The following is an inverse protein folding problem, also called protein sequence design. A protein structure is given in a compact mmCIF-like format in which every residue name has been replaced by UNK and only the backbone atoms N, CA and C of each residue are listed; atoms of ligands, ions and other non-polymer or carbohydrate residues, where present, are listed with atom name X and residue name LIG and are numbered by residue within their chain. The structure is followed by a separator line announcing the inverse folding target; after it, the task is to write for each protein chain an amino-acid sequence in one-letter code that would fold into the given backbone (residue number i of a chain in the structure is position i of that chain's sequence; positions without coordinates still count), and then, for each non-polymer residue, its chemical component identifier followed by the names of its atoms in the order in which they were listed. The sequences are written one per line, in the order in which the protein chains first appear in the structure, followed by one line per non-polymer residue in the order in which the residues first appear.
data_IF_818443241755
#
_entry.id   IF_818443241755
#
_cell.length_a   1.000
_cell.length_b   1.000
_cell.length_c   1.000
_cell.angle_alpha   90.00
_cell.angle_beta   90.00
_cell.angle_gamma   90.00
#
_symmetry.space_group_name_H-M   'P 1'
#
loop_
_entity.id
_entity.type
_entity.pdbx_description
1 polymer ?
#
# COMPACT_ATOMS: atom_id res chain seq x y z
N UNK A 1 -20.04 31.78 39.69
CA UNK A 1 -20.39 32.57 38.15
C UNK A 1 -19.74 32.24 37.06
N UNK A 2 -20.44 30.69 37.04
CA UNK A 2 -19.75 30.01 36.01
C UNK A 2 -19.52 30.78 34.73
N UNK A 3 -18.04 30.50 33.93
CA UNK A 3 -17.97 31.43 32.16
C UNK A 3 -18.29 30.61 31.21
N UNK A 4 -18.99 30.57 30.96
CA UNK A 4 -19.39 29.66 29.25
C UNK A 4 -18.31 29.99 28.68
N UNK A 5 -17.67 28.97 27.56
CA UNK A 5 -16.74 29.06 26.62
C UNK A 5 -17.51 29.46 25.48
N UNK A 6 -17.26 30.04 24.83
CA UNK A 6 -18.19 30.43 23.67
C UNK A 6 -17.12 29.46 22.34
N UNK A 7 -18.10 29.07 21.54
CA UNK A 7 -17.70 27.91 20.37
C UNK A 7 -17.66 28.90 19.10
N UNK A 8 -16.07 28.99 18.63
CA UNK A 8 -16.14 29.56 17.91
C UNK A 8 -16.38 28.90 16.15
N UNK A 9 -17.44 28.97 15.35
CA UNK A 9 -18.28 28.71 14.27
C UNK A 9 -17.32 29.26 13.04
N UNK A 10 -16.36 28.59 13.00
CA UNK A 10 -15.75 28.51 11.37
C UNK A 10 -16.23 27.85 10.46
N UNK A 11 -17.39 29.06 9.79
CA UNK A 11 -18.35 28.38 8.64
C UNK A 11 -17.11 28.19 7.03
N UNK A 12 -16.61 27.35 6.90
CA UNK A 12 -16.32 27.23 5.64
C UNK A 12 -17.26 26.47 4.63
N UNK A 13 -18.35 27.24 3.98
CA UNK A 13 -18.72 26.48 2.96
C UNK A 13 -17.79 26.42 1.50
N UNK A 14 -17.45 25.41 1.29
CA UNK A 14 -16.49 25.09 0.12
C UNK A 14 -16.87 23.80 -0.38
N UNK A 15 -16.54 23.67 -1.40
CA UNK A 15 -16.97 22.58 -2.79
C UNK A 15 -16.38 21.13 -2.42
N UNK A 16 -16.98 20.26 -2.02
CA UNK A 16 -16.69 18.85 -1.35
C UNK A 16 -14.91 18.57 -1.60
N UNK A 17 -14.54 18.24 -1.10
CA UNK A 17 -13.37 17.58 -0.41
C UNK A 17 -14.20 16.74 0.32
N UNK A 18 -14.21 15.07 -0.29
CA UNK A 18 -14.60 14.45 0.94
C UNK A 18 -14.05 14.37 2.19
N UNK A 19 -14.75 15.44 3.06
CA UNK A 19 -14.11 15.49 4.57
C UNK A 19 -13.56 14.40 5.15
N UNK A 20 -12.07 14.29 5.67
CA UNK A 20 -11.81 13.50 6.18
C UNK A 20 -11.79 13.94 7.84
N UNK A 21 -13.10 13.09 8.15
CA UNK A 21 -13.64 13.31 9.20
C UNK A 21 -12.92 13.30 10.49
N UNK A 22 -12.09 14.28 10.99
CA UNK A 22 -11.33 14.35 12.63
C UNK A 22 -10.02 13.61 12.63
N UNK A 23 -9.09 13.80 13.69
CA UNK A 23 -8.07 13.34 13.87
C UNK A 23 -6.68 14.37 13.49
N UNK A 24 -6.67 15.32 13.95
CA UNK A 24 -4.94 15.92 13.96
C UNK A 24 -3.92 14.65 14.14
N UNK A 25 -4.14 13.53 14.65
CA UNK A 25 -3.59 11.75 15.08
C UNK A 25 -3.38 11.41 13.54
N UNK A 26 -4.57 11.54 12.53
CA UNK A 26 -3.83 10.48 11.55
C UNK A 26 -3.25 11.36 10.75
N UNK A 27 -3.14 12.93 10.50
CA UNK A 27 -2.23 13.44 9.69
C UNK A 27 -1.13 13.83 10.49
N UNK A 28 -0.68 13.57 11.64
CA UNK A 28 0.70 13.60 12.21
C UNK A 28 1.01 11.91 12.02
N UNK A 29 0.49 11.06 12.13
CA UNK A 29 0.62 9.73 11.42
C UNK A 29 1.48 9.57 10.01
N UNK A 30 0.64 10.55 9.12
CA UNK A 30 1.01 9.73 7.83
C UNK A 30 2.19 11.16 7.59
N UNK A 31 2.44 12.30 8.51
CA UNK A 31 3.74 13.11 8.67
C UNK A 31 4.72 12.16 8.89
N UNK A 32 4.63 11.22 10.09
CA UNK A 32 5.50 10.50 10.58
C UNK A 32 5.76 9.48 9.95
N UNK A 33 5.12 8.68 8.96
CA UNK A 33 5.27 7.42 8.14
C UNK A 33 6.29 7.68 6.56
N UNK A 34 5.99 9.64 6.00
CA UNK A 34 6.19 9.88 5.34
C UNK A 34 7.60 9.85 5.56
N UNK A 35 7.91 10.32 6.75
CA UNK A 35 9.61 10.58 6.85
C UNK A 35 10.68 9.56 7.72
N UNK A 36 9.08 8.35 7.91
CA UNK A 36 9.95 7.25 7.65
C UNK A 36 10.55 6.95 6.19
N UNK A 37 9.30 6.60 5.41
CA UNK A 37 9.86 6.31 4.43
C UNK A 37 11.09 7.01 3.48
N UNK A 38 10.95 8.71 3.37
CA UNK A 38 12.06 9.21 3.40
C UNK A 38 13.41 8.90 3.92
N UNK A 39 13.34 8.27 5.49
CA UNK A 39 14.71 7.88 5.91
C UNK A 39 15.30 6.57 5.47
N UNK A 40 14.25 5.80 5.19
CA UNK A 40 15.02 4.33 4.18
C UNK A 40 15.37 4.52 3.23
N UNK A 41 14.71 5.92 1.87
CA UNK A 41 15.22 5.89 0.59
C UNK A 41 16.64 6.53 1.09
N UNK A 42 16.63 7.25 1.75
CA UNK A 42 18.04 8.31 2.21
C UNK A 42 19.52 7.17 2.44
N UNK A 43 18.54 5.87 3.56
CA UNK A 43 19.65 5.34 3.50
C UNK A 43 20.05 4.32 1.96
N UNK A 44 19.18 4.10 1.67
CA UNK A 44 19.58 3.17 0.00
C UNK A 44 20.20 4.40 -1.06
N UNK A 45 20.15 5.51 -0.81
CA UNK A 45 20.91 6.38 -1.85
C UNK A 45 22.53 6.07 -1.22
N UNK A 46 22.53 6.69 0.33
CA UNK A 46 24.05 6.87 0.70
C UNK A 46 24.97 5.79 0.39
N UNK A 47 24.04 4.47 0.28
CA UNK A 47 24.43 3.00 0.35
C UNK A 47 24.93 2.80 -0.94
N UNK A 48 24.65 3.74 -2.06
CA UNK A 48 25.11 3.64 -3.41
C UNK A 48 24.04 2.34 -3.66
N UNK A 49 22.81 1.79 -3.26
CA UNK A 49 22.22 0.69 -4.35
C UNK A 49 20.78 0.92 -4.45
N UNK A 50 20.77 2.17 -4.25
CA UNK A 50 19.18 2.62 -4.65
C UNK A 50 18.97 2.33 -6.46
N UNK A 51 20.04 2.46 -7.31
CA UNK A 51 19.58 2.34 -8.24
C UNK A 51 19.34 0.78 -8.70
N UNK A 52 19.70 -0.38 -7.85
CA UNK A 52 19.99 -2.01 -7.91
C UNK A 52 18.50 -2.20 -6.80
N UNK A 53 17.88 -1.04 -6.06
CA UNK A 53 16.92 -1.76 -5.03
C UNK A 53 14.94 -1.66 -6.02
N UNK A 54 14.53 -2.36 -6.26
CA UNK A 54 13.17 -2.28 -5.85
C UNK A 54 12.80 -1.78 -5.15
N UNK A 55 11.91 -0.59 -4.76
CA UNK A 55 11.05 -0.14 -3.89
C UNK A 55 9.57 -0.32 -4.22
N UNK A 56 8.66 -0.97 -3.46
CA UNK A 56 7.48 -0.61 -3.39
C UNK A 56 6.61 -0.37 -2.11
N UNK A 57 5.52 0.60 -2.35
CA UNK A 57 4.92 1.29 -1.08
C UNK A 57 3.38 0.90 -1.33
N UNK A 58 2.88 0.32 -0.61
CA UNK A 58 1.27 0.19 -0.83
C UNK A 58 0.71 0.18 0.64
N UNK A 59 -0.91 0.34 0.25
CA UNK A 59 -1.24 0.11 1.37
C UNK A 59 -2.46 -1.54 1.14
N UNK A 60 -2.78 -1.75 2.15
CA UNK A 60 -3.23 -3.44 2.09
C UNK A 60 -5.27 -3.05 1.93
N UNK A 61 -5.59 -2.14 2.33
CA UNK A 61 -7.13 -1.94 2.18
C UNK A 61 -7.01 -0.26 1.83
N UNK A 62 -8.71 -0.01 1.46
CA UNK A 62 -8.89 1.35 2.29
C UNK A 62 -9.17 1.85 3.21
N UNK A 63 -8.98 3.07 3.37
CA UNK A 63 -9.51 3.51 4.56
C UNK A 63 -11.37 3.67 4.51
N UNK A 64 -11.49 4.19 3.65
CA UNK A 64 -13.24 3.78 3.76
C UNK A 64 -13.42 2.87 3.29
N UNK A 65 -15.15 2.67 3.85
CA UNK A 65 -15.57 1.13 3.44
C UNK A 65 -14.73 -0.41 3.48
N UNK A 66 -13.81 -0.07 4.07
CA UNK A 66 -12.94 -1.31 4.92
C UNK A 66 -14.01 -2.80 5.21
N UNK A 67 -13.36 -3.89 4.33
CA UNK A 67 -14.63 -4.88 4.92
C UNK A 67 -15.19 -4.92 3.81
N UNK A 68 -15.80 -4.31 3.16
CA UNK A 68 -16.40 -4.56 1.98
C UNK A 68 -15.50 -4.33 0.34
N UNK A 69 -16.27 -4.98 -0.32
CA UNK A 69 -15.91 -5.08 -1.97
C UNK A 69 -16.32 -3.29 -2.31
N UNK A 70 -16.66 -2.83 -2.03
CA UNK A 70 -16.53 -1.34 -2.42
C UNK A 70 -15.52 -0.54 -3.75
N UNK A 71 -15.41 -0.16 -4.09
CA UNK A 71 -14.21 0.75 -4.67
C UNK A 71 -13.71 1.52 -3.76
N UNK A 72 -13.87 2.10 -2.56
CA UNK A 72 -13.35 2.91 -1.73
C UNK A 72 -12.18 2.16 -0.55
N UNK A 73 -12.48 0.60 -0.23
CA UNK A 73 -12.64 -0.17 0.36
C UNK A 73 -11.49 -1.32 -0.03
N UNK A 74 -11.32 -1.28 -1.37
CA UNK A 74 -10.50 -1.95 -2.02
C UNK A 74 -9.35 -1.28 -3.11
N UNK A 75 -9.53 0.28 -3.54
CA UNK A 75 -8.71 1.43 -3.95
C UNK A 75 -7.57 1.37 -3.18
N UNK A 76 -6.43 1.00 -3.29
CA UNK A 76 -4.79 1.40 -2.36
C UNK A 76 -4.00 2.18 -3.46
N UNK A 77 -3.35 2.70 -2.56
CA UNK A 77 -1.79 3.91 -3.27
C UNK A 77 -1.03 2.49 -3.38
N UNK A 78 -0.38 2.15 -4.58
CA UNK A 78 0.36 1.59 -4.72
C UNK A 78 1.51 2.27 -6.02
N UNK A 79 2.79 2.12 -5.24
CA UNK A 79 4.02 3.13 -5.72
C UNK A 79 5.56 2.65 -5.94
N UNK A 80 5.82 2.53 -7.03
CA UNK A 80 7.28 1.86 -7.18
C UNK A 80 8.24 2.51 -7.82
N UNK A 81 8.74 2.48 -7.62
CA UNK A 81 10.61 2.59 -8.15
C UNK A 81 11.39 1.90 -8.18
N UNK A 82 11.78 1.66 -9.39
CA UNK A 82 13.55 1.24 -9.56
C UNK A 82 14.31 1.57 -10.79
N UNK A 83 14.88 2.43 -10.29
CA UNK A 83 15.38 3.66 -11.61
C UNK A 83 16.57 2.89 -12.25
N UNK A 84 17.10 1.66 -12.62
CA UNK A 84 17.69 1.03 -13.29
C UNK A 84 16.49 0.31 -14.39
N UNK A 85 15.44 -0.17 -14.24
CA UNK A 85 14.78 -0.67 -14.64
C UNK A 85 12.96 -0.12 -15.28
N UNK A 86 12.68 1.17 -14.21
CA UNK A 86 11.67 1.65 -14.94
C UNK A 86 11.57 3.12 -15.29
N UNK A 87 11.20 3.37 -16.03
CA UNK A 87 11.00 5.12 -16.58
C UNK A 87 10.26 5.51 -15.38
N UNK A 88 10.58 6.99 -14.99
CA UNK A 88 10.00 7.95 -14.04
C UNK A 88 8.58 8.41 -14.39
N UNK A 89 7.93 8.54 -13.56
CA UNK A 89 6.92 9.12 -13.75
C UNK A 89 5.61 8.61 -14.56
N UNK A 90 5.99 7.48 -14.43
CA UNK A 90 4.71 6.71 -15.67
C UNK A 90 3.28 6.38 -14.63
N UNK A 91 2.59 6.40 -15.24
CA UNK A 91 0.73 5.69 -14.53
C UNK A 91 1.00 4.56 -15.39
N UNK A 92 0.33 4.37 -14.55
CA UNK A 92 -0.48 2.78 -15.09
C UNK A 92 -2.16 2.65 -14.48
N UNK A 93 -2.91 2.78 -15.63
CA UNK A 93 -4.13 2.68 -15.66
C UNK A 93 -4.90 1.31 -15.76
N UNK A 94 -4.51 0.37 -16.00
CA UNK A 94 -4.63 -1.05 -15.75
C UNK A 94 -5.01 -1.55 -14.01
N UNK A 95 -5.70 -1.97 -14.10
CA UNK A 95 -6.36 -2.62 -12.72
C UNK A 95 -5.10 -3.96 -12.33
N UNK A 96 -5.09 -3.82 -11.05
CA UNK A 96 -3.88 -4.61 -10.52
C UNK A 96 -3.69 -4.97 -8.73
N UNK A 97 -3.53 -5.87 -8.66
CA UNK A 97 -3.68 -6.85 -7.33
C UNK A 97 -2.21 -6.38 -6.45
N UNK A 98 -2.28 -6.43 -5.18
CA UNK A 98 -1.18 -7.08 -4.24
C UNK A 98 -1.02 -8.43 -4.98
N UNK A 99 -1.61 -9.20 -5.32
CA UNK A 99 -0.35 -10.38 -5.66
C UNK A 99 -0.04 -10.36 -6.95
N UNK A 100 0.12 -9.23 -7.74
CA UNK A 100 0.90 -9.00 -8.84
C UNK A 100 1.96 -8.82 -8.56
N UNK A 101 2.44 -7.77 -6.94
CA UNK A 101 3.60 -7.75 -6.32
C UNK A 101 4.49 -8.35 -6.31
N UNK A 102 4.01 -9.40 -5.65
CA UNK A 102 4.19 -11.00 -5.04
C UNK A 102 4.85 -11.60 -6.43
N UNK A 103 4.06 -11.71 -7.34
CA UNK A 103 4.77 -11.86 -8.96
C UNK A 103 5.28 -11.15 -9.15
N UNK A 104 5.69 -10.05 -9.14
CA UNK A 104 7.02 -8.93 -9.91
C UNK A 104 8.25 -9.19 -9.10
N UNK A 105 8.01 -9.19 -7.59
CA UNK A 105 9.25 -9.52 -6.61
C UNK A 105 9.61 -10.73 -6.98
N UNK A 106 9.19 -11.72 -7.37
CA UNK A 106 10.25 -13.16 -7.79
C UNK A 106 10.38 -12.84 -9.07
N UNK A 107 9.92 -12.32 -10.08
CA UNK A 107 10.17 -11.65 -11.25
C UNK A 107 11.55 -11.16 -11.11
N UNK A 108 11.52 -9.95 -10.43
CA UNK A 108 12.75 -9.26 -10.45
C UNK A 108 14.06 -9.91 -9.90
N UNK A 109 13.61 -10.88 -9.29
CA UNK A 109 14.64 -11.93 -8.37
C UNK A 109 15.05 -12.67 -8.99
N UNK A 110 14.41 -13.34 -10.70
CA UNK A 110 14.75 -14.26 -11.23
C UNK A 110 14.59 -15.84 -10.67
N UNK A 111 13.24 -15.51 -10.10
CA UNK A 111 12.84 -16.42 -9.55
C UNK A 111 11.37 -17.62 -10.00
N UNK A 112 11.51 -18.48 -10.51
CA UNK A 112 10.39 -19.00 -11.03
C UNK A 112 9.59 -19.00 -9.97
N UNK A 113 8.16 -18.75 -9.78
CA UNK A 113 7.32 -18.93 -9.15
C UNK A 113 6.74 -20.50 -9.61
N UNK A 114 6.97 -21.20 -8.20
CA UNK A 114 6.17 -22.84 -8.63
C UNK A 114 4.52 -22.19 -8.26
N UNK A 115 3.43 -22.46 -9.50
CA UNK A 115 2.13 -22.54 -9.53
C UNK A 115 1.26 -23.24 -8.37
N UNK A 116 1.00 -21.90 -7.65
CA UNK A 116 0.24 -22.21 -6.13
C UNK A 116 -1.03 -21.75 -6.50
N UNK A 117 -1.99 -22.49 -6.50
CA UNK A 117 -3.21 -22.14 -7.00
C UNK A 117 -4.39 -21.63 -5.41
N UNK A 118 -4.44 -20.56 -5.50
CA UNK A 118 -4.06 -19.96 -4.42
C UNK A 118 -5.47 -20.04 -3.62
N UNK A 119 -6.62 -20.64 -4.39
CA UNK A 119 -7.90 -21.04 -4.38
C UNK A 119 -7.85 -22.58 -4.32
N UNK A 120 -7.41 -23.22 -4.34
CA UNK A 120 -7.31 -24.51 -4.11
C UNK A 120 -8.06 -24.80 -2.60
N UNK A 121 -9.07 -25.19 -2.50
CA UNK A 121 -9.70 -25.89 -1.32
C UNK A 121 -8.89 -26.91 -0.58
N UNK A 122 -7.53 -27.54 -1.13
CA UNK A 122 -6.78 -28.60 -0.52
C UNK A 122 -5.16 -27.96 -0.62
N UNK A 123 -5.73 -26.61 -0.13
CA UNK A 123 -4.14 -25.64 0.34
C UNK A 123 -3.28 -26.21 1.42
N UNK A 124 -3.95 -26.93 2.37
CA UNK A 124 -3.22 -27.49 3.54
C UNK A 124 -2.78 -28.90 2.88
N UNK A 125 -3.27 -29.64 1.92
CA UNK A 125 -2.42 -31.02 1.86
C UNK A 125 -1.73 -30.92 0.57
N UNK A 126 -0.56 -29.57 0.58
CA UNK A 126 0.64 -29.54 -0.20
C UNK A 126 1.76 -30.37 1.01
N UNK A 127 1.48 -31.97 1.04
CA UNK A 127 3.07 -32.39 1.44
C UNK A 127 3.87 -32.13 0.06
N UNK A 128 5.44 -32.04 0.52
CA UNK A 128 6.28 -31.67 -0.67
C UNK A 128 6.44 -32.51 -1.41
N UNK A 129 6.24 -33.64 -1.64
CA UNK A 129 6.34 -34.95 -2.72
C UNK A 129 4.77 -34.97 -3.19
N UNK A 130 3.84 -34.26 -3.31
CA UNK A 130 2.68 -34.42 -4.36
C UNK A 130 1.75 -35.69 -3.97
N UNK A 131 1.91 -36.09 -2.66
CA UNK A 131 0.93 -37.61 -2.76
C UNK A 131 -0.44 -37.13 -1.65
N UNK A 132 -1.48 -37.74 -2.40
CA UNK A 132 -2.85 -37.60 -2.01
C UNK A 132 -2.68 -37.73 -0.55
N UNK A 133 -3.60 -37.43 0.68
CA UNK A 133 -3.87 -37.85 2.08
C UNK A 133 -4.42 -39.19 1.87
N UNK A 134 -4.37 -40.71 2.82
CA UNK A 134 -5.44 -41.57 2.74
C UNK A 134 -6.02 -41.07 3.89
#
# INVERSE_FOLDING_TARGET
RKKARAQVDTGEEGGGVIGFQGHRNYAAALQWLDRGVGTVMWALQRKAVMHSTLVAFASDHGNIDKGHCYLQGTLTPLLMQWPDEFAAGVNVASAVSLLDVTATLLDAANVSARTVVVNDPNLTAATPDGEPPI
#
